data_IF_319170502476
#
_entry.id   IF_319170502476
#
_cell.length_a   1.000
_cell.length_b   1.000
_cell.length_c   1.000
_cell.angle_alpha   90.00
_cell.angle_beta   90.00
_cell.angle_gamma   90.00
#
_symmetry.space_group_name_H-M   'P 1'
#
loop_
_entity.id
_entity.type
_entity.pdbx_description
1 polymer ?
#
# COMPACT_ATOMS: atom_id res chain seq x y z
N UNK A 1 -21.10 21.42 -26.06
CA UNK A 1 -19.44 20.70 -25.91
C UNK A 1 -18.57 20.95 -25.33
N UNK A 2 -18.77 22.22 -24.92
CA UNK A 2 -17.35 22.57 -23.56
C UNK A 2 -17.88 22.00 -22.28
N UNK A 3 -18.44 21.49 -21.95
CA UNK A 3 -18.81 20.99 -20.86
C UNK A 3 -18.07 19.47 -20.51
N UNK A 4 -19.17 18.43 -21.28
CA UNK A 4 -18.50 17.63 -22.15
C UNK A 4 -16.97 17.43 -21.66
N UNK A 5 -16.39 17.90 -22.56
CA UNK A 5 -14.61 17.91 -22.48
C UNK A 5 -14.09 18.02 -20.92
N UNK A 6 -14.71 18.48 -20.21
CA UNK A 6 -14.26 19.22 -18.91
C UNK A 6 -14.92 17.96 -17.35
N UNK A 7 -15.82 17.29 -17.71
CA UNK A 7 -16.21 16.27 -16.89
C UNK A 7 -15.73 15.01 -17.41
N UNK A 8 -15.24 14.81 -19.24
CA UNK A 8 -14.29 13.76 -19.29
C UNK A 8 -13.26 13.49 -18.54
N UNK A 9 -12.57 14.87 -18.73
CA UNK A 9 -11.04 14.91 -17.86
C UNK A 9 -11.35 14.90 -16.87
N UNK A 10 -11.68 15.27 -15.94
CA UNK A 10 -12.19 15.13 -14.77
C UNK A 10 -12.44 13.64 -14.28
N UNK A 11 -13.40 12.62 -14.93
CA UNK A 11 -13.55 11.42 -14.71
C UNK A 11 -12.41 10.68 -14.87
N UNK A 12 -11.58 10.92 -15.72
CA UNK A 12 -10.38 10.48 -16.34
C UNK A 12 -9.43 10.47 -15.37
N UNK A 13 -9.19 11.91 -14.86
CA UNK A 13 -8.39 12.20 -13.72
C UNK A 13 -8.66 11.31 -12.52
N UNK A 14 -9.68 11.49 -12.15
CA UNK A 14 -10.12 10.76 -10.79
C UNK A 14 -9.89 9.46 -11.03
N UNK A 15 -10.17 8.62 -12.27
CA UNK A 15 -10.28 6.95 -12.00
C UNK A 15 -8.61 6.20 -12.07
N UNK A 16 -7.97 7.32 -13.26
CA UNK A 16 -6.49 7.66 -12.71
C UNK A 16 -6.13 7.33 -11.42
N UNK A 17 -6.04 8.43 -10.33
CA UNK A 17 -6.45 8.35 -9.11
C UNK A 17 -6.73 6.91 -8.36
N UNK A 18 -7.94 6.72 -8.61
CA UNK A 18 -7.99 5.78 -8.20
C UNK A 18 -7.79 4.08 -8.44
N UNK A 19 -7.07 4.14 -9.16
CA UNK A 19 -6.03 3.36 -9.96
C UNK A 19 -4.88 3.24 -9.43
N UNK A 20 -4.62 4.32 -8.62
CA UNK A 20 -2.80 4.41 -8.48
C UNK A 20 -3.39 4.30 -6.80
N UNK A 21 -3.82 4.97 -6.22
CA UNK A 21 -4.52 4.91 -4.80
C UNK A 21 -5.51 3.94 -3.75
N UNK A 22 -5.95 3.15 -4.79
CA UNK A 22 -7.16 2.01 -4.81
C UNK A 22 -6.08 0.85 -4.46
N UNK A 23 -5.16 0.65 -4.48
CA UNK A 23 -4.47 -0.74 -5.18
C UNK A 23 -4.13 -1.01 -3.90
N UNK A 24 -4.17 -2.48 -2.88
CA UNK A 24 -3.52 -2.72 -1.58
C UNK A 24 -1.95 -3.36 -2.02
N UNK A 25 -1.14 -2.95 -1.51
CA UNK A 25 0.33 -3.35 -1.60
C UNK A 25 0.82 -4.29 -0.27
N UNK A 26 0.47 -5.68 -0.92
CA UNK A 26 0.84 -6.63 -0.10
C UNK A 26 2.47 -6.43 0.65
N UNK A 27 2.50 -6.61 2.15
CA UNK A 27 3.90 -6.62 2.29
C UNK A 27 4.31 -7.70 2.78
N UNK A 28 4.99 -8.55 2.41
CA UNK A 28 5.39 -10.44 3.22
C UNK A 28 6.02 -9.99 4.39
N UNK A 29 5.47 -10.25 5.40
CA UNK A 29 6.22 -10.89 6.69
C UNK A 29 6.58 -12.22 7.05
N UNK A 30 8.14 -11.98 7.35
CA UNK A 30 9.09 -13.34 7.07
C UNK A 30 8.43 -14.16 8.42
N UNK A 31 8.47 -15.41 8.72
CA UNK A 31 8.15 -16.04 9.96
C UNK A 31 9.14 -16.11 10.84
N UNK A 32 8.93 -16.25 12.04
CA UNK A 32 10.21 -15.86 13.09
C UNK A 32 10.87 -16.67 12.75
N UNK A 33 12.13 -16.89 12.49
CA UNK A 33 13.42 -17.70 13.29
C UNK A 33 13.73 -17.51 14.60
N UNK A 34 13.31 -17.09 15.52
CA UNK A 34 13.46 -16.09 16.96
C UNK A 34 14.64 -15.48 16.93
N UNK A 35 14.53 -14.92 15.80
CA UNK A 35 16.08 -13.28 16.01
C UNK A 35 14.96 -12.31 15.90
N UNK A 36 15.01 -11.31 17.07
CA UNK A 36 14.65 -10.03 16.81
C UNK A 36 13.85 -9.26 15.85
N UNK A 37 14.60 -9.39 14.82
CA UNK A 37 14.31 -8.72 13.49
C UNK A 37 13.23 -9.59 12.82
N UNK A 38 13.19 -10.93 12.94
CA UNK A 38 11.42 -11.88 12.19
C UNK A 38 10.53 -11.34 13.28
N UNK A 39 10.92 -10.72 14.35
CA UNK A 39 9.30 -10.33 14.94
C UNK A 39 8.35 -9.45 14.62
N UNK A 40 7.55 -9.67 13.93
CA UNK A 40 6.03 -9.42 13.42
C UNK A 40 6.44 -7.52 13.61
N UNK A 41 6.34 -7.28 14.81
CA UNK A 41 6.50 -5.73 15.13
C UNK A 41 8.00 -4.79 14.51
N UNK A 42 9.14 -5.68 14.67
CA UNK A 42 10.06 -5.01 14.30
C UNK A 42 9.83 -5.27 12.50
N UNK A 43 9.20 -5.96 12.00
CA UNK A 43 9.24 -6.01 10.31
C UNK A 43 7.96 -4.95 9.80
N UNK A 44 7.31 -4.81 10.85
CA UNK A 44 5.82 -3.78 10.29
C UNK A 44 6.93 -2.39 11.00
N UNK A 45 7.53 -2.18 11.56
CA UNK A 45 8.01 -1.18 12.29
C UNK A 45 9.36 -0.36 11.19
N UNK A 46 9.94 -1.74 10.97
CA UNK A 46 11.15 -1.26 9.50
C UNK A 46 10.01 -0.69 8.17
N UNK A 47 9.16 -1.34 7.74
CA UNK A 47 8.22 -0.67 6.83
C UNK A 47 7.38 0.75 6.95
N UNK A 48 7.16 0.75 8.14
CA UNK A 48 6.22 2.07 8.42
C UNK A 48 7.78 2.92 8.33
N UNK A 49 8.66 2.87 8.59
CA UNK A 49 9.99 3.90 8.61
C UNK A 49 10.23 4.47 7.53
N UNK A 50 10.54 2.79 6.56
CA UNK A 50 10.69 2.92 5.09
C UNK A 50 9.67 4.01 4.32
N UNK A 51 8.28 3.95 4.48
CA UNK A 51 7.38 3.75 3.85
C UNK A 51 7.36 5.47 4.65
N UNK A 52 7.60 6.36 5.38
CA UNK A 52 7.36 7.68 5.87
C UNK A 52 5.96 7.78 6.93
N UNK A 53 5.94 6.54 7.17
CA UNK A 53 4.57 6.10 8.12
C UNK A 53 3.55 5.14 7.71
N UNK A 54 2.73 4.85 8.59
CA UNK A 54 1.47 4.10 8.74
C UNK A 54 1.01 4.19 6.92
N UNK A 55 1.03 3.32 6.21
CA UNK A 55 -0.22 3.48 5.14
C UNK A 55 -1.33 3.01 4.42
N UNK A 56 -2.41 3.49 4.53
CA UNK A 56 -3.64 2.89 4.47
C UNK A 56 -4.14 1.83 3.75
N UNK A 57 -3.30 1.39 2.46
CA UNK A 57 -2.79 0.31 1.29
C UNK A 57 -2.11 -0.74 1.79
N UNK A 58 -1.50 -0.45 3.10
CA UNK A 58 -0.89 -1.83 3.41
C UNK A 58 -1.60 -2.98 4.05
N UNK A 59 -1.04 -3.79 3.33
CA UNK A 59 -1.69 -5.50 3.82
C UNK A 59 -0.48 -6.18 4.28
N UNK A 60 -0.26 -6.82 5.40
CA UNK A 60 1.00 -6.82 6.09
C UNK A 60 0.44 -8.59 5.52
N UNK A 61 1.37 -9.81 5.12
CA UNK A 61 0.89 -10.90 5.37
C UNK A 61 1.69 -11.72 5.55
N UNK A 62 1.55 -12.64 6.66
CA UNK A 62 2.53 -13.46 7.19
C UNK A 62 2.35 -14.75 5.98
N UNK A 63 4.19 -15.13 5.40
CA UNK A 63 4.01 -16.06 4.43
C UNK A 63 4.04 -17.11 5.49
N UNK A 64 3.36 -18.22 4.73
CA UNK A 64 2.88 -19.39 5.07
C UNK A 64 3.92 -20.08 3.84
N UNK A 65 5.14 -20.53 4.13
CA UNK A 65 6.07 -21.83 3.53
C UNK A 65 4.94 -22.84 2.79
#
# INVERSE_FOLDING_TARGET
>A
MRHLKLETIFTAVFLLAASLYGQDVVVPLTPTDGTAATHVNTQILADTVIAGGFQANRVYELQRD
#
